data_IF_957470812960
#
_entry.id   IF_957470812960
#
_cell.length_a   1.000
_cell.length_b   1.000
_cell.length_c   1.000
_cell.angle_alpha   90.00
_cell.angle_beta   90.00
_cell.angle_gamma   90.00
#
_symmetry.space_group_name_H-M   'P 1'
#
loop_
_entity.id
_entity.type
_entity.pdbx_description
1 polymer ?
#
# COMPACT_ATOMS: atom_id res chain seq x y z
N UNK A 1 74.89 5.93 31.03
CA UNK A 1 74.20 5.82 29.87
C UNK A 1 72.63 5.62 29.68
N UNK A 2 71.94 7.00 29.64
CA UNK A 2 70.88 6.95 29.57
C UNK A 2 69.87 6.80 28.80
N UNK A 3 68.91 5.15 29.05
CA UNK A 3 67.88 4.33 27.15
C UNK A 3 66.99 5.57 27.60
N UNK A 4 66.87 6.10 26.60
CA UNK A 4 64.90 6.62 25.97
C UNK A 4 64.58 5.54 25.50
N UNK A 5 63.28 5.31 25.64
CA UNK A 5 62.43 4.22 25.71
C UNK A 5 60.93 5.16 25.05
N UNK A 6 60.77 5.38 23.72
CA UNK A 6 60.11 5.85 22.68
C UNK A 6 58.99 4.91 22.99
N UNK A 7 57.91 5.59 23.42
CA UNK A 7 56.70 4.92 23.30
C UNK A 7 55.83 5.70 21.95
N UNK A 8 55.66 4.97 21.03
CA UNK A 8 55.08 4.99 19.73
C UNK A 8 53.39 5.17 20.28
N UNK A 9 52.73 5.87 21.16
CA UNK A 9 51.25 6.19 20.90
C UNK A 9 50.72 5.76 19.34
N UNK A 10 49.95 4.51 19.53
CA UNK A 10 49.47 4.02 18.05
C UNK A 10 47.73 4.89 18.21
N UNK A 11 47.31 6.05 17.70
CA UNK A 11 45.71 6.29 17.78
C UNK A 11 45.38 5.49 17.14
N UNK A 12 44.57 5.00 17.44
CA UNK A 12 43.65 4.34 16.61
C UNK A 12 42.50 5.18 16.89
N UNK A 13 42.76 5.77 15.10
CA UNK A 13 41.34 6.19 14.43
C UNK A 13 40.38 5.47 14.81
N UNK A 14 39.23 5.20 15.42
CA UNK A 14 38.12 4.65 15.06
C UNK A 14 37.05 5.88 14.37
N UNK A 15 37.41 5.22 12.78
CA UNK A 15 36.28 5.91 11.93
C UNK A 15 34.85 5.56 12.43
N UNK A 16 33.88 6.72 13.05
CA UNK A 16 32.69 6.44 12.86
C UNK A 16 31.82 6.37 11.46
N UNK A 17 31.79 5.08 11.05
CA UNK A 17 31.33 4.82 9.50
C UNK A 17 29.20 5.33 10.48
N UNK A 18 29.20 6.13 9.41
CA UNK A 18 27.58 6.72 9.59
C UNK A 18 26.98 4.66 9.69
N UNK A 19 25.48 4.65 10.56
CA UNK A 19 25.02 3.62 9.81
C UNK A 19 25.04 3.34 8.41
N UNK A 20 25.24 2.28 7.97
CA UNK A 20 24.13 1.72 6.12
C UNK A 20 23.00 2.40 6.15
N UNK A 21 22.71 2.96 5.05
CA UNK A 21 21.12 3.64 4.81
C UNK A 21 20.75 2.14 4.28
N UNK A 22 18.99 2.58 4.29
CA UNK A 22 18.52 1.60 3.90
C UNK A 22 18.76 0.88 2.12
N UNK A 23 19.03 1.53 0.88
CA UNK A 23 19.33 1.30 -0.09
C UNK A 23 20.90 0.42 0.16
N UNK A 24 21.75 0.97 0.98
CA UNK A 24 22.86 0.46 0.77
C UNK A 24 22.72 -1.28 1.51
N UNK A 25 22.20 -1.47 2.65
CA UNK A 25 21.82 -2.40 3.25
C UNK A 25 21.13 -3.74 2.47
N UNK A 26 19.97 -2.92 1.99
CA UNK A 26 19.84 -3.84 0.53
C UNK A 26 20.86 -4.81 -0.37
N UNK A 27 21.81 -3.21 -0.89
CA UNK A 27 22.56 -3.88 -1.79
C UNK A 27 23.93 -5.02 -1.04
N UNK A 28 24.05 -4.49 0.45
CA UNK A 28 24.93 -5.14 0.76
C UNK A 28 24.39 -6.87 1.23
N UNK A 29 23.38 -6.89 1.30
CA UNK A 29 22.53 -8.14 1.91
C UNK A 29 22.37 -9.16 0.91
N UNK A 30 21.77 -8.39 -0.94
CA UNK A 30 21.63 -9.04 -1.86
C UNK A 30 19.76 -9.20 -1.78
N UNK A 31 18.89 -8.39 -0.68
CA UNK A 31 17.75 -8.71 -0.78
C UNK A 31 16.97 -7.62 -0.88
N UNK A 32 15.77 -7.56 -1.63
CA UNK A 32 14.35 -6.51 -1.51
C UNK A 32 13.66 -6.71 -0.68
N UNK A 33 13.69 -6.91 0.30
CA UNK A 33 12.01 -7.00 1.23
C UNK A 33 10.98 -6.44 0.83
N UNK A 34 9.76 -7.12 0.53
CA UNK A 34 8.90 -6.16 0.55
C UNK A 34 7.43 -6.87 1.13
N UNK A 35 6.76 -5.75 1.88
CA UNK A 35 5.69 -6.48 2.47
C UNK A 35 4.59 -5.90 1.06
N UNK A 36 3.11 -6.75 1.13
CA UNK A 36 2.32 -6.50 0.44
C UNK A 36 0.90 -7.34 0.25
N UNK A 37 -0.11 -7.49 0.07
CA UNK A 37 -1.22 -8.15 0.56
C UNK A 37 -1.49 -9.21 -0.93
N UNK A 38 -2.55 -10.21 -0.70
CA UNK A 38 -3.07 -10.39 -1.61
C UNK A 38 -4.38 -10.17 -2.06
N UNK A 39 -4.31 -9.74 -3.16
CA UNK A 39 -5.06 -8.67 -4.19
C UNK A 39 -4.70 -8.88 -5.55
N UNK A 40 -5.67 -8.73 -6.50
CA UNK A 40 -5.80 -8.58 -8.08
C UNK A 40 -4.70 -7.73 -8.83
N UNK A 41 -4.61 -6.43 -7.82
CA UNK A 41 -4.23 -5.24 -8.41
C UNK A 41 -2.25 -5.35 -7.70
N UNK A 42 -2.24 -6.04 -6.82
CA UNK A 42 -1.02 -6.04 -5.98
C UNK A 42 -0.08 -7.58 -6.48
N UNK A 43 -0.63 -8.43 -5.60
CA UNK A 43 0.05 -9.70 -5.18
C UNK A 43 -1.15 -10.74 -5.54
N UNK A 44 -1.10 -11.67 -6.25
CA UNK A 44 -1.24 -13.29 -6.35
C UNK A 44 0.00 -14.03 -6.64
N UNK A 45 -0.49 -15.01 -5.44
CA UNK A 45 0.25 -16.55 -5.90
C UNK A 45 -1.06 -17.50 -6.26
N UNK A 46 -0.15 -17.74 -7.56
CA UNK A 46 -1.38 -18.61 -8.75
C UNK A 46 -0.42 -20.10 -8.81
N UNK A 47 -1.31 -20.95 -9.56
CA UNK A 47 -0.31 -22.11 -10.11
C UNK A 47 1.06 -22.12 -10.83
N UNK A 48 1.22 -20.83 -11.18
CA UNK A 48 2.33 -20.44 -12.18
C UNK A 48 3.02 -19.90 -11.62
N UNK A 49 2.94 -19.64 -10.62
CA UNK A 49 3.77 -18.53 -9.17
C UNK A 49 3.48 -17.37 -8.89
N UNK A 50 3.96 -16.49 -8.62
CA UNK A 50 3.57 -15.21 -7.90
C UNK A 50 3.20 -14.28 -9.34
N UNK A 51 2.60 -13.52 -9.35
CA UNK A 51 2.11 -12.28 -10.31
C UNK A 51 1.04 -11.09 -9.67
N UNK A 52 0.68 -10.29 -10.61
CA UNK A 52 0.26 -8.67 -10.10
C UNK A 52 0.82 -7.48 -10.71
N UNK A 53 0.25 -6.75 -11.35
CA UNK A 53 1.28 -5.34 -11.86
C UNK A 53 1.87 -4.68 -11.19
N UNK A 54 1.33 -4.84 -9.62
CA UNK A 54 2.39 -4.35 -8.38
C UNK A 54 3.64 -5.27 -8.24
N UNK A 55 3.40 -5.88 -8.61
CA UNK A 55 4.44 -7.03 -8.39
C UNK A 55 5.31 -7.17 -9.24
N UNK A 56 4.70 -7.13 -10.77
CA UNK A 56 6.00 -7.46 -11.83
C UNK A 56 6.52 -5.94 -11.71
N UNK A 57 6.03 -4.95 -11.42
CA UNK A 57 7.00 -3.64 -11.29
C UNK A 57 7.90 -3.58 -10.14
N UNK A 58 7.60 -3.45 -9.12
CA UNK A 58 8.55 -4.59 -7.94
C UNK A 58 10.01 -4.90 -8.52
N UNK A 59 9.46 -6.47 -8.83
CA UNK A 59 9.98 -7.30 -9.57
C UNK A 59 11.52 -6.51 -10.26
N UNK A 60 11.03 -5.95 -11.67
CA UNK A 60 11.40 -5.32 -12.63
C UNK A 60 12.36 -3.96 -11.28
N UNK A 61 11.91 -3.22 -10.32
CA UNK A 61 13.19 -2.95 -9.49
C UNK A 61 14.23 -3.51 -8.73
N UNK A 62 13.81 -5.06 -8.27
CA UNK A 62 14.69 -5.37 -7.64
C UNK A 62 15.65 -6.17 -8.82
N UNK A 63 15.33 -6.25 -10.37
CA UNK A 63 16.48 -6.96 -10.97
C UNK A 63 17.20 -5.31 -11.51
N UNK A 64 16.76 -4.59 -11.48
CA UNK A 64 17.20 -3.39 -12.03
C UNK A 64 18.47 -3.18 -10.61
N UNK A 65 17.95 -3.16 -9.39
CA UNK A 65 19.01 -3.41 -8.49
C UNK A 65 19.86 -4.26 -8.30
N UNK A 66 19.50 -5.00 -9.00
CA UNK A 66 20.56 -6.42 -8.71
C UNK A 66 20.28 -7.41 -7.57
N UNK A 67 19.67 -7.43 -6.84
CA UNK A 67 19.13 -8.50 -5.38
C UNK A 67 18.24 -9.01 -5.91
N UNK A 68 18.01 -9.94 -5.20
CA UNK A 68 16.64 -10.95 -5.15
C UNK A 68 15.52 -10.42 -4.17
N UNK A 69 14.22 -10.63 -5.23
CA UNK A 69 13.00 -10.02 -4.41
C UNK A 69 12.33 -10.97 -3.26
N UNK A 70 11.95 -10.57 -2.10
CA UNK A 70 11.55 -11.34 -1.09
C UNK A 70 9.83 -10.45 -0.74
N UNK A 71 9.47 -11.01 -1.02
CA UNK A 71 7.95 -10.88 -0.59
C UNK A 71 6.96 -11.44 0.54
N UNK A 72 6.73 -10.76 1.23
CA UNK A 72 6.17 -11.06 2.75
C UNK A 72 4.31 -10.70 2.79
N UNK A 73 3.52 -11.98 2.21
CA UNK A 73 2.02 -10.96 2.92
C UNK A 73 1.76 -11.06 3.82
N UNK A 74 0.87 -9.91 4.19
CA UNK A 74 -0.10 -9.99 5.46
C UNK A 74 -1.22 -10.26 4.96
N UNK A 75 -2.30 -10.22 6.83
CA UNK A 75 -3.56 -10.60 6.47
C UNK A 75 -4.65 -9.62 6.03
N UNK A 76 -4.20 -8.57 6.81
CA UNK A 76 -4.99 -7.10 6.76
C UNK A 76 -3.57 -5.83 6.20
N UNK A 77 -4.67 -4.85 5.38
CA UNK A 77 -3.48 -3.32 5.17
C UNK A 77 -2.94 -2.79 6.33
N UNK A 78 -3.98 -2.79 7.53
CA UNK A 78 -3.26 -2.56 8.92
C UNK A 78 -2.07 -2.71 9.39
N UNK A 79 -1.66 -4.62 9.53
CA UNK A 79 -0.18 -4.96 9.32
C UNK A 79 0.83 -4.50 8.56
N UNK A 80 0.65 -3.56 7.26
CA UNK A 80 1.82 -2.90 7.12
C UNK A 80 3.18 -2.20 7.38
N UNK A 81 2.28 -1.03 7.91
CA UNK A 81 2.70 -0.27 9.02
C UNK A 81 3.83 -0.74 10.03
N UNK A 82 3.08 -1.41 11.12
CA UNK A 82 3.67 -2.26 11.79
C UNK A 82 4.73 -3.02 11.57
N UNK A 83 4.58 -3.97 10.45
CA UNK A 83 5.33 -4.81 9.59
C UNK A 83 7.07 -3.69 9.30
N UNK A 84 6.47 -2.70 8.77
CA UNK A 84 7.71 -1.63 8.35
C UNK A 84 8.41 -1.10 9.20
N UNK A 85 7.86 -0.82 10.23
CA UNK A 85 8.23 -0.23 11.63
C UNK A 85 9.33 -1.51 12.33
N UNK A 86 8.78 -2.29 12.24
CA UNK A 86 9.62 -3.74 12.54
C UNK A 86 10.47 -4.14 11.85
N UNK A 87 11.52 -3.35 11.10
CA UNK A 87 12.45 -3.71 10.09
C UNK A 87 12.39 -4.65 9.34
N UNK A 88 10.45 -5.66 9.37
CA UNK A 88 10.63 -6.74 8.59
C UNK A 88 10.79 -6.67 7.20
N UNK A 89 10.28 -5.73 6.30
CA UNK A 89 10.27 -5.88 5.10
C UNK A 89 11.16 -3.97 4.87
N UNK A 90 11.34 -3.67 3.21
CA UNK A 90 12.34 -2.54 3.39
C UNK A 90 11.33 -1.21 2.90
N UNK A 91 10.46 -1.52 2.18
CA UNK A 91 9.29 -1.53 1.68
C UNK A 91 7.76 -2.23 1.43
N UNK A 92 7.21 -1.14 1.37
CA UNK A 92 5.73 -1.66 0.81
C UNK A 92 5.19 -1.56 -0.35
N UNK A 93 4.32 -2.60 -1.34
CA UNK A 93 3.91 -2.45 -2.31
C UNK A 93 2.63 -3.45 -2.11
N UNK A 94 1.33 -2.58 -2.02
CA UNK A 94 0.66 -3.05 -1.60
C UNK A 94 -0.85 -2.10 -1.98
N UNK A 95 -0.59 -1.52 -3.13
CA UNK A 95 -2.05 -0.87 -3.35
C UNK A 95 -2.43 0.35 -2.84
N UNK A 96 -1.18 1.16 -2.02
CA UNK A 96 -1.69 2.02 -1.03
C UNK A 96 -1.30 3.65 -1.82
N UNK A 97 -2.95 4.39 -1.37
CA UNK A 97 -3.31 5.20 -1.38
C UNK A 97 -2.17 6.31 -0.49
N UNK A 98 -2.02 7.58 -0.89
CA UNK A 98 -1.56 8.79 -0.08
C UNK A 98 -2.32 9.02 0.30
N UNK A 99 -2.75 8.75 1.82
CA UNK A 99 -3.43 9.83 2.94
C UNK A 99 -2.54 10.37 3.66
N UNK A 100 -3.24 11.39 4.59
CA UNK A 100 -3.12 12.36 5.19
C UNK A 100 -2.29 11.54 6.42
N UNK A 101 -3.45 10.24 7.18
CA UNK A 101 -2.99 9.42 7.86
C UNK A 101 -1.85 8.65 7.92
N UNK A 102 -1.63 8.02 6.76
CA UNK A 102 -0.82 7.05 6.52
C UNK A 102 0.79 7.78 6.15
N UNK A 103 0.43 9.26 6.10
CA UNK A 103 1.49 10.01 5.94
C UNK A 103 2.31 10.63 7.22
N UNK A 104 1.44 10.32 8.45
CA UNK A 104 1.77 10.41 9.58
C UNK A 104 3.17 9.53 10.09
N UNK A 105 3.01 8.17 9.54
CA UNK A 105 3.84 7.39 9.88
C UNK A 105 4.82 6.91 8.34
N UNK A 106 4.64 7.11 7.36
CA UNK A 106 5.29 6.40 6.19
C UNK A 106 5.73 7.66 5.30
N UNK A 107 7.23 7.14 4.61
CA UNK A 107 7.35 8.38 3.46
C UNK A 107 6.51 7.34 2.50
N UNK A 108 6.30 8.06 1.23
CA UNK A 108 5.61 8.02 -0.16
C UNK A 108 6.71 7.99 -1.17
N UNK A 109 6.75 7.32 -2.29
CA UNK A 109 7.77 7.37 -3.36
C UNK A 109 6.80 8.45 -4.60
N UNK A 110 7.20 8.57 -5.38
CA UNK A 110 6.62 9.07 -6.69
C UNK A 110 4.77 7.60 -7.06
N UNK A 111 4.22 8.82 -7.09
CA UNK A 111 2.83 7.50 -7.41
C UNK A 111 2.91 6.76 -8.67
N UNK A 112 2.98 5.58 -8.57
CA UNK A 112 2.88 4.99 -9.84
C UNK A 112 1.52 4.80 -11.11
N UNK A 113 0.43 5.13 -10.12
CA UNK A 113 -0.93 5.24 -10.88
C UNK A 113 -1.75 6.08 -9.64
N UNK A 114 -2.72 6.52 -10.61
CA UNK A 114 -4.08 7.28 -10.45
C UNK A 114 -5.12 6.58 -10.39
N UNK A 115 -6.17 6.28 -9.71
CA UNK A 115 -7.25 5.32 -9.34
C UNK A 115 -8.53 6.59 -8.84
N UNK A 116 -9.81 6.07 -9.49
CA UNK A 116 -11.01 6.96 -8.92
C UNK A 116 -11.76 6.15 -7.65
N UNK A 117 -12.03 6.50 -6.51
CA UNK A 117 -12.73 5.77 -5.76
C UNK A 117 -14.42 5.73 -5.57
N UNK A 118 -14.87 4.46 -5.53
CA UNK A 118 -16.19 4.19 -6.51
C UNK A 118 -16.84 3.77 -4.97
N UNK A 119 -18.33 4.45 -4.79
CA UNK A 119 -19.34 3.89 -4.07
C UNK A 119 -19.79 2.56 -5.14
N UNK A 120 -19.84 1.63 -4.87
CA UNK A 120 -20.25 0.37 -5.35
C UNK A 120 -21.88 -0.33 -4.89
N UNK A 121 -22.93 -0.14 -5.59
CA UNK A 121 -24.00 -0.74 -5.58
C UNK A 121 -24.73 -1.97 -6.55
N UNK A 122 -25.36 -2.84 -5.88
CA UNK A 122 -26.28 -4.01 -7.55
C UNK A 122 -26.82 -3.34 -7.77
N UNK A 123 -27.23 -3.47 -9.24
CA UNK A 123 -27.96 -2.95 -10.00
C UNK A 123 -29.47 -4.00 -9.74
N UNK A 124 -30.43 -3.00 -9.37
CA UNK A 124 -31.76 -3.44 -8.89
C UNK A 124 -32.05 -2.82 -7.35
N UNK A 125 -31.27 -2.92 -6.79
CA UNK A 125 -31.51 -2.42 -5.78
C UNK A 125 -31.62 -1.13 -5.14
N UNK A 126 -31.72 -0.25 -6.25
CA UNK A 126 -31.57 1.18 -6.13
C UNK A 126 -30.47 1.77 -5.91
N UNK A 127 -30.63 2.53 -7.22
CA UNK A 127 -29.25 3.24 -6.88
C UNK A 127 -29.36 4.30 -6.35
N UNK A 128 -28.92 5.39 -5.70
CA UNK A 128 -28.43 6.43 -4.56
C UNK A 128 -28.16 7.45 -5.67
N UNK A 129 -28.92 8.95 -5.91
CA UNK A 129 -28.37 10.18 -5.94
C UNK A 129 -27.02 10.53 -5.50
N UNK A 130 -27.12 10.47 -4.05
CA UNK A 130 -26.17 11.18 -3.75
C UNK A 130 -26.10 10.63 -2.44
N UNK A 131 -25.15 11.29 -1.48
CA UNK A 131 -24.94 10.47 -0.12
C UNK A 131 -26.29 10.59 0.90
N UNK A 132 -27.08 11.42 0.82
CA UNK A 132 -28.40 11.27 1.71
C UNK A 132 -28.75 10.13 1.17
N UNK A 133 -29.54 9.47 -0.04
CA UNK A 133 -29.71 7.99 -0.35
C UNK A 133 -29.05 7.01 0.03
N UNK A 134 -27.91 7.72 0.79
CA UNK A 134 -27.03 6.28 1.74
C UNK A 134 -27.34 5.83 2.66
N UNK A 135 -27.56 7.29 3.28
CA UNK A 135 -27.68 6.90 4.77
C UNK A 135 -28.75 6.22 5.47
N UNK A 136 -28.41 5.18 6.06
CA UNK A 136 -28.97 4.24 6.86
C UNK A 136 -29.38 3.00 6.00
N UNK A 137 -28.94 2.97 5.34
CA UNK A 137 -28.53 1.27 4.19
C UNK A 137 -26.87 1.27 4.70
N UNK A 138 -26.96 -0.47 4.93
CA UNK A 138 -25.70 -1.16 5.10
C UNK A 138 -24.38 -1.02 4.33
N UNK A 139 -23.04 0.13 4.59
CA UNK A 139 -22.41 -0.05 4.06
C UNK A 139 -20.95 -0.92 4.85
N UNK A 140 -20.35 -1.22 4.21
CA UNK A 140 -19.27 -2.28 4.74
C UNK A 140 -17.43 -2.29 4.16
N UNK A 141 -16.54 -2.12 4.68
CA UNK A 141 -15.70 -1.62 4.02
C UNK A 141 -14.13 -2.17 4.52
N UNK A 142 -13.10 -2.46 3.98
CA UNK A 142 -12.01 -2.83 4.53
C UNK A 142 -11.47 -2.17 5.61
N UNK A 143 -11.08 -2.80 7.50
CA UNK A 143 -10.77 -1.85 7.93
C UNK A 143 -9.57 -1.25 7.84
N UNK A 144 -8.82 -0.06 8.45
CA UNK A 144 -8.06 0.90 8.12
C UNK A 144 -7.45 1.09 6.74
N UNK A 145 -8.34 1.47 5.59
CA UNK A 145 -8.19 1.19 4.34
C UNK A 145 -8.54 2.65 3.96
N UNK A 146 -7.93 3.31 2.97
CA UNK A 146 -8.27 4.66 2.67
C UNK A 146 -9.94 5.03 2.20
N UNK A 147 -10.74 3.98 2.12
CA UNK A 147 -12.46 3.65 2.19
C UNK A 147 -12.52 4.33 3.51
N UNK A 148 -11.99 3.21 4.54
CA UNK A 148 -12.63 3.37 5.90
C UNK A 148 -12.45 5.02 5.83
N UNK A 149 -11.29 5.90 5.86
CA UNK A 149 -11.18 7.14 5.43
C UNK A 149 -11.67 8.61 5.01
N UNK A 150 -12.16 7.71 3.95
CA UNK A 150 -12.84 8.54 2.89
C UNK A 150 -14.98 8.74 4.09
N UNK A 151 -14.96 7.49 4.46
CA UNK A 151 -16.25 7.29 4.84
C UNK A 151 -16.11 8.12 5.82
N UNK A 152 -14.98 8.17 7.24
CA UNK A 152 -15.04 8.86 8.20
C UNK A 152 -15.14 10.33 7.92
N UNK A 153 -14.07 10.82 6.85
CA UNK A 153 -14.23 12.41 6.25
C UNK A 153 -15.60 12.69 5.94
N UNK A 154 -16.93 12.10 5.22
CA UNK A 154 -18.03 12.25 4.82
C UNK A 154 -18.68 12.15 6.27
N UNK A 155 -18.49 11.31 7.14
CA UNK A 155 -19.36 11.36 8.89
C UNK A 155 -19.27 12.78 8.86
N UNK A 156 -17.85 13.87 8.59
CA UNK A 156 -18.27 15.26 9.20
C UNK A 156 -19.41 16.20 8.76
N UNK A 157 -19.75 16.02 7.39
CA UNK A 157 -20.59 16.46 6.97
C UNK A 157 -22.20 15.82 6.88
N UNK A 158 -22.34 14.47 6.97
CA UNK A 158 -23.02 13.54 6.98
C UNK A 158 -22.73 12.58 8.45
N UNK A 159 -23.27 13.35 9.55
CA UNK A 159 -23.41 12.49 10.77
C UNK A 159 -23.94 11.61 11.19
N UNK A 160 -25.28 11.33 10.33
CA UNK A 160 -25.96 10.35 10.60
C UNK A 160 -25.24 8.63 9.30
N UNK A 161 -24.41 8.91 8.52
CA UNK A 161 -23.39 8.18 8.07
C UNK A 161 -22.79 7.16 9.33
N UNK A 162 -23.44 5.72 8.58
CA UNK A 162 -22.80 4.57 9.11
C UNK A 162 -22.28 3.28 8.50
N UNK A 163 -21.35 2.76 9.03
CA UNK A 163 -20.81 1.67 8.19
C UNK A 163 -19.95 0.70 8.83
N UNK A 164 -20.18 -0.43 8.42
CA UNK A 164 -19.04 -1.34 9.11
C UNK A 164 -17.84 -1.62 8.81
N UNK A 165 -16.59 -1.29 9.39
CA UNK A 165 -15.22 -2.18 8.84
C UNK A 165 -14.64 -3.70 9.48
N UNK A 166 -14.82 -4.23 8.17
CA UNK A 166 -13.95 -5.88 8.34
C UNK A 166 -12.44 -5.47 8.15
N UNK A 167 -12.01 -6.46 9.50
CA UNK A 167 -10.79 -6.55 9.19
C UNK A 167 -10.14 -7.88 8.41
N UNK A 168 -10.79 -9.03 8.39
CA UNK A 168 -10.48 -10.12 7.92
C UNK A 168 -10.88 -10.23 6.17
N UNK A 169 -11.66 -8.77 5.73
CA UNK A 169 -12.46 -9.17 4.14
C UNK A 169 -11.31 -8.29 3.16
N UNK A 170 -11.07 -8.36 2.33
CA UNK A 170 -10.42 -8.35 1.42
C UNK A 170 -11.41 -7.05 0.02
N UNK A 171 -11.17 -6.29 -0.68
CA UNK A 171 -12.24 -5.65 -1.11
C UNK A 171 -12.80 -6.56 -2.23
N UNK A 172 -12.45 -7.69 -2.99
CA UNK A 172 -12.92 -8.81 -3.60
C UNK A 172 -14.07 -9.19 -2.56
N UNK A 173 -14.01 -9.74 -1.24
CA UNK A 173 -14.84 -10.11 -0.56
C UNK A 173 -16.09 -9.19 -0.79
N UNK A 174 -15.53 -7.89 -0.14
CA UNK A 174 -16.72 -6.81 0.00
C UNK A 174 -17.64 -6.45 -1.27
N UNK A 175 -16.67 -6.74 -2.54
CA UNK A 175 -18.00 -6.69 -3.78
C UNK A 175 -18.92 -7.82 -3.52
N UNK A 176 -18.56 -9.27 -3.73
CA UNK A 176 -18.68 -10.34 -3.65
C UNK A 176 -20.27 -9.72 -2.58
N UNK A 177 -19.79 -9.55 -1.38
CA UNK A 177 -20.87 -9.39 -0.65
C UNK A 177 -22.40 -8.29 -0.99
N UNK A 178 -21.52 -7.06 -2.32
CA UNK A 178 -22.71 -6.86 -2.59
C UNK A 178 -23.62 -7.12 -3.49
N UNK A 179 -22.62 -8.10 -4.42
CA UNK A 179 -23.28 -8.41 -5.06
C UNK A 179 -24.31 -9.68 -4.82
N UNK A 180 -23.74 -10.24 -3.62
CA UNK A 180 -25.28 -11.12 -2.98
C UNK A 180 -26.08 -10.32 -2.03
N UNK A 181 -26.79 -9.28 -2.07
CA UNK A 181 -27.42 -8.51 -1.17
C UNK A 181 -27.32 -8.63 0.39
N UNK A 182 -25.41 -8.84 0.61
CA UNK A 182 -25.12 -9.27 2.13
C UNK A 182 -25.30 -7.96 2.46
N UNK A 183 -25.11 -6.56 1.73
CA UNK A 183 -24.70 -5.36 2.14
C UNK A 183 -25.31 -4.42 0.75
N UNK A 184 -25.69 -3.19 1.07
CA UNK A 184 -26.03 -2.27 0.14
C UNK A 184 -24.76 -1.82 -0.28
N UNK A 185 -23.74 -1.58 -0.08
CA UNK A 185 -22.81 -0.61 -0.59
C UNK A 185 -21.23 -1.21 0.27
N UNK A 186 -20.34 -1.50 -0.88
CA UNK A 186 -19.05 -1.20 -0.19
C UNK A 186 -18.25 -0.11 -1.05
N UNK A 187 -17.30 0.35 -0.83
CA UNK A 187 -16.24 1.39 -1.74
C UNK A 187 -14.86 0.53 -2.28
N UNK A 188 -14.92 0.60 -3.38
CA UNK A 188 -13.24 0.22 -4.19
C UNK A 188 -12.79 1.53 -5.27
N UNK A 189 -11.68 0.83 -5.33
CA UNK A 189 -11.12 1.65 -6.21
C UNK A 189 -11.63 1.20 -8.25
N UNK A 190 -10.88 2.17 -8.91
CA UNK A 190 -11.87 2.11 -10.23
C UNK A 190 -10.61 0.82 -10.88
N UNK A 191 -10.13 0.76 -9.91
CA UNK A 191 -8.60 -0.64 -10.76
C UNK A 191 -8.93 -1.87 -10.49
N UNK A 192 -9.47 -1.99 -9.31
CA UNK A 192 -10.04 -3.53 -8.60
C UNK A 192 -11.42 -3.70 -9.03
N UNK A 193 -12.15 -2.67 -8.91
CA UNK A 193 -13.55 -2.68 -9.07
C UNK A 193 -13.57 -3.26 -10.84
N UNK A 194 -12.76 -2.77 -11.60
CA UNK A 194 -12.48 -3.13 -13.32
C UNK A 194 -12.42 -4.69 -13.38
N UNK A 195 -11.55 -5.30 -12.45
CA UNK A 195 -11.53 -6.25 -12.66
C UNK A 195 -12.48 -6.95 -12.24
N UNK A 196 -13.28 -7.05 -10.99
CA UNK A 196 -14.32 -8.03 -10.62
C UNK A 196 -15.46 -7.63 -10.67
N UNK A 197 -15.70 -6.73 -11.82
CA UNK A 197 -16.99 -6.37 -12.57
C UNK A 197 -17.38 -7.24 -13.60
N UNK A 198 -16.29 -8.06 -13.78
CA UNK A 198 -16.48 -9.17 -15.15
C UNK A 198 -16.73 -10.50 -14.58
N UNK A 199 -15.99 -10.74 -13.14
CA UNK A 199 -17.00 -12.14 -12.12
C UNK A 199 -18.41 -11.51 -11.71
N UNK A 200 -18.74 -10.34 -11.34
CA UNK A 200 -19.84 -9.65 -10.83
C UNK A 200 -20.56 -8.58 -12.03
N UNK A 201 -21.62 -8.87 -12.90
CA UNK A 201 -21.58 -8.71 -13.64
C UNK A 201 -23.06 -7.32 -13.35
N UNK A 202 -23.27 -7.52 -12.09
CA UNK A 202 -24.69 -7.09 -11.50
C UNK A 202 -24.26 -5.58 -11.06
N UNK A 203 -22.46 -5.34 -10.22
CA UNK A 203 -22.10 -4.12 -9.30
C UNK A 203 -22.49 -3.26 -10.50
N UNK A 204 -22.09 -2.05 -10.04
CA UNK A 204 -22.56 -0.90 -10.94
C UNK A 204 -21.71 0.20 -9.89
N UNK A 205 -20.96 1.02 -10.09
CA UNK A 205 -20.72 2.56 -9.55
C UNK A 205 -22.12 3.65 -9.26
N UNK A 206 -22.14 3.27 -7.98
CA UNK A 206 -23.27 4.02 -7.77
C UNK A 206 -22.61 5.96 -7.80
N UNK A 207 -21.51 6.29 -6.59
CA UNK A 207 -21.34 7.40 -7.29
C UNK A 207 -19.23 7.43 -6.90
N UNK A 208 -19.35 8.90 -7.38
CA UNK A 208 -18.04 8.76 -7.83
C UNK A 208 -17.59 9.69 -6.20
N UNK A 209 -16.51 8.98 -5.19
CA UNK A 209 -16.56 9.45 -4.29
C UNK A 209 -15.19 10.31 -4.50
N UNK A 210 -13.78 9.96 -4.96
CA UNK A 210 -13.23 10.62 -5.08
C UNK A 210 -12.23 10.06 -6.59
N UNK A 211 -11.96 11.70 -7.28
CA UNK A 211 -11.24 11.34 -8.52
C UNK A 211 -9.65 11.47 -8.24
N UNK A 212 -8.94 10.20 -9.31
CA UNK A 212 -7.78 10.73 -9.31
C UNK A 212 -7.04 10.17 -7.88
N UNK A 213 -6.88 9.38 -7.31
CA UNK A 213 -6.09 8.94 -6.07
C UNK A 213 -5.11 8.62 -6.52
N UNK A 214 -3.69 9.31 -5.90
CA UNK A 214 -2.65 8.66 -6.18
C UNK A 214 -2.54 7.40 -5.73
N UNK A 215 -1.46 6.34 -6.17
CA UNK A 215 -1.10 5.29 -5.79
C UNK A 215 0.32 5.16 -5.57
N UNK A 216 1.12 4.74 -4.68
CA UNK A 216 2.74 4.55 -4.51
C UNK A 216 3.46 3.85 -3.35
N UNK A 217 4.21 3.21 -3.53
CA UNK A 217 5.38 2.59 -2.66
C UNK A 217 5.50 3.32 -1.28
N UNK A 218 5.37 2.74 -0.47
CA UNK A 218 5.54 3.32 1.32
C UNK A 218 6.80 2.78 1.53
N UNK A 219 7.68 3.48 2.72
CA UNK A 219 8.90 3.52 3.35
C UNK A 219 9.08 3.62 4.31
N UNK A 220 9.61 3.11 5.67
CA UNK A 220 9.28 3.61 6.97
C UNK A 220 10.21 4.80 6.80
N UNK A 221 9.16 5.36 7.86
CA UNK A 221 9.50 6.67 8.38
C UNK A 221 11.26 6.41 9.29
N UNK A 222 12.18 7.25 8.85
CA UNK A 222 13.22 7.58 9.62
C UNK A 222 14.59 6.39 9.55
N UNK A 223 14.08 5.50 8.23
CA UNK A 223 15.52 4.67 7.20
C UNK A 223 16.02 5.64 6.65
N UNK A 224 15.99 6.96 6.38
CA UNK A 224 16.12 7.68 5.14
C UNK A 224 16.10 7.61 3.99
N UNK A 225 16.09 8.77 2.71
CA UNK A 225 15.39 8.30 1.61
C UNK A 225 15.92 8.07 0.33
N UNK A 226 17.45 7.33 1.02
CA UNK A 226 17.75 6.49 -0.44
C UNK A 226 17.62 5.25 -0.89
N UNK A 227 16.79 4.58 -0.24
CA UNK A 227 16.06 3.65 -1.25
C UNK A 227 14.81 4.24 -1.70
N UNK A 228 14.23 5.41 -1.22
CA UNK A 228 12.81 5.34 -1.69
C UNK A 228 13.23 6.38 -3.14
N UNK A 229 14.38 7.54 -3.19
CA UNK A 229 15.02 8.52 -3.97
C UNK A 229 15.38 7.38 -5.12
N UNK A 230 15.75 5.89 -5.28
CA UNK A 230 16.30 5.48 -6.08
C UNK A 230 14.64 4.67 -6.85
N UNK A 231 14.00 4.23 -5.73
CA UNK A 231 12.61 4.09 -6.38
C UNK A 231 11.88 4.97 -7.05
N UNK A 232 12.14 6.18 -6.78
CA UNK A 232 11.10 7.36 -7.51
C UNK A 232 12.56 7.23 -8.76
N UNK A 233 13.65 7.29 -8.78
CA UNK A 233 14.20 7.30 -10.13
C UNK A 233 13.63 6.55 -11.37
N UNK A 234 13.35 4.98 -10.33
CA UNK A 234 12.66 3.95 -11.56
C UNK A 234 11.69 4.02 -12.02
N UNK A 235 10.83 4.67 -11.13
CA UNK A 235 9.75 4.81 -11.23
C UNK A 235 9.18 6.34 -12.88
N UNK A 236 10.06 7.16 -12.90
CA UNK A 236 9.96 7.73 -13.55
C UNK A 236 10.79 7.60 -14.84
N UNK A 237 11.57 6.71 -14.76
CA UNK A 237 12.33 6.01 -16.18
C UNK A 237 11.16 5.00 -17.00
N UNK A 238 10.67 3.84 -15.78
CA UNK A 238 9.50 3.05 -16.29
C UNK A 238 8.65 3.74 -17.10
N UNK A 239 7.77 5.31 -16.44
CA UNK A 239 6.71 5.68 -17.39
C UNK A 239 7.11 6.65 -18.39
N UNK A 240 8.63 5.76 -19.16
CA UNK A 240 8.80 6.72 -20.54
C UNK A 240 8.68 5.86 -21.49
#
# INVERSE_FOLDING_TARGET
>A
MRLLLYITLAALLGTCSAPPTLLEQVLEVGELRVVTRDSPVSYVEGPDGPSGPEFDLVKEFADELGVELVIKTVDSISEIVPYLNAGKAHMAAAGLSITESRREYLHFGHPYDMVDMHLIYKLGTGKPNDMEDVIGRPIEVMAGSSHADMLQALSAVHPELEWTENADAEVTDLLAKVANEEVDFTIADSTEFNIQRHFHPDLRVALDLQLGDPIAWAFPKGSGDSLLARADRFLVEADR
#
